data_IF_736391132692
#
_entry.id   IF_736391132692
#
_cell.length_a   1.000
_cell.length_b   1.000
_cell.length_c   1.000
_cell.angle_alpha   90.00
_cell.angle_beta   90.00
_cell.angle_gamma   90.00
#
_symmetry.space_group_name_H-M   'P 1'
#
loop_
_entity.id
_entity.type
_entity.pdbx_description
1 polymer ?
#
# COMPACT_ATOMS: atom_id res chain seq x y z
N UNK A 1 -30.59 -10.87 1.98
CA UNK A 1 -29.20 -10.70 2.32
C UNK A 1 -29.02 -10.87 4.11
N UNK A 2 -28.49 -11.75 4.92
CA UNK A 2 -28.22 -11.75 6.05
C UNK A 2 -27.41 -10.49 6.61
N UNK A 3 -27.22 -10.47 7.66
CA UNK A 3 -26.74 -9.43 8.49
C UNK A 3 -24.78 -9.39 8.58
N UNK A 4 -24.62 -10.54 7.92
CA UNK A 4 -23.23 -10.19 7.72
C UNK A 4 -22.81 -10.18 6.36
N UNK A 5 -23.64 -10.57 5.62
CA UNK A 5 -23.51 -10.12 3.65
C UNK A 5 -23.55 -8.80 3.68
N UNK A 6 -24.93 -7.80 4.38
CA UNK A 6 -25.28 -6.89 4.56
C UNK A 6 -23.57 -5.94 4.77
N UNK A 7 -23.41 -6.33 5.93
CA UNK A 7 -21.95 -5.64 6.22
C UNK A 7 -20.77 -5.74 5.65
N UNK A 8 -20.16 -7.00 5.12
CA UNK A 8 -19.25 -6.59 3.89
C UNK A 8 -19.61 -6.10 2.56
N UNK A 9 -20.65 -5.64 2.03
CA UNK A 9 -21.15 -5.13 0.95
C UNK A 9 -21.08 -3.52 1.28
N UNK A 10 -21.49 -3.52 2.41
CA UNK A 10 -21.27 -1.97 2.73
C UNK A 10 -19.79 -1.66 3.23
N UNK A 11 -18.63 -2.51 3.43
CA UNK A 11 -18.15 -2.38 3.41
C UNK A 11 -17.30 -2.26 2.29
N UNK A 12 -17.64 -3.29 1.51
CA UNK A 12 -17.14 -2.86 -0.24
C UNK A 12 -17.42 -2.04 -0.73
N UNK A 13 -18.66 -1.74 -0.62
CA UNK A 13 -19.33 0.02 -1.18
C UNK A 13 -18.77 0.97 -0.83
N UNK A 14 -18.29 1.17 0.69
CA UNK A 14 -17.50 2.09 0.78
C UNK A 14 -16.02 1.76 0.74
N UNK A 15 -15.13 1.32 -0.40
CA UNK A 15 -14.39 1.52 -0.93
C UNK A 15 -13.14 0.75 -0.02
N UNK A 16 -13.03 -0.33 0.61
CA UNK A 16 -12.82 -1.27 1.53
C UNK A 16 -10.96 -1.28 1.05
N UNK A 17 -10.27 -0.53 1.85
CA UNK A 17 -9.05 -1.26 2.08
C UNK A 17 -8.86 -2.09 2.80
N UNK A 18 -8.34 -3.42 2.59
CA UNK A 18 -7.26 -4.82 3.92
C UNK A 18 -6.77 -3.34 5.26
N UNK A 19 -7.41 -3.42 6.42
CA UNK A 19 -6.70 -3.19 7.35
C UNK A 19 -5.58 -3.05 7.20
N UNK A 20 -4.51 -1.76 7.95
CA UNK A 20 -3.26 -2.14 8.32
C UNK A 20 -3.03 -3.28 9.67
N UNK A 21 -2.35 -4.12 9.37
CA UNK A 21 -1.76 -4.75 10.53
C UNK A 21 -0.59 -4.49 11.28
N UNK A 22 -1.11 -4.21 12.46
CA UNK A 22 0.20 -4.09 13.52
C UNK A 22 0.46 -5.27 14.25
N UNK A 23 1.53 -6.42 13.76
CA UNK A 23 1.77 -7.53 14.82
C UNK A 23 1.53 -7.21 16.13
N UNK A 24 2.08 -6.07 16.44
CA UNK A 24 2.36 -6.50 18.25
C UNK A 24 0.76 -5.59 18.57
N UNK A 25 0.32 -4.51 18.34
CA UNK A 25 -1.16 -4.02 18.79
C UNK A 25 -2.14 -4.75 18.56
N UNK A 26 -2.15 -5.74 17.13
CA UNK A 26 -3.86 -6.25 16.77
C UNK A 26 -3.07 -7.72 17.20
N UNK A 27 -3.13 -8.17 18.79
CA UNK A 27 -3.08 -9.38 19.33
C UNK A 27 -3.95 -9.48 20.10
N UNK A 28 -5.09 -10.45 19.94
CA UNK A 28 -5.50 -11.35 21.39
C UNK A 28 -5.08 -12.35 22.12
N UNK A 29 -4.97 -12.37 23.21
CA UNK A 29 -4.51 -13.56 23.96
C UNK A 29 -5.72 -14.94 24.07
N UNK A 30 -4.66 -15.72 23.52
CA UNK A 30 -4.93 -17.44 23.86
C UNK A 30 -5.75 -18.09 24.80
N UNK A 31 -6.76 -17.98 24.73
CA UNK A 31 -7.42 -18.76 25.72
C UNK A 31 -7.47 -20.20 26.36
N UNK A 32 -6.64 -19.83 27.80
CA UNK A 32 -5.58 -20.93 28.25
C UNK A 32 -5.92 -22.46 28.41
N UNK A 33 -5.60 -23.23 27.19
CA UNK A 33 -5.61 -24.31 27.30
C UNK A 33 -5.73 -24.84 25.40
N UNK A 34 -6.21 -23.86 25.12
CA UNK A 34 -6.55 -24.35 23.40
C UNK A 34 -5.70 -24.55 22.48
N UNK A 35 -5.81 -25.96 21.88
CA UNK A 35 -4.78 -26.10 20.78
C UNK A 35 -5.32 -25.47 19.35
N UNK A 36 -3.89 -24.69 18.99
CA UNK A 36 -4.11 -23.79 17.31
C UNK A 36 -5.35 -24.91 16.47
N UNK A 37 -6.26 -24.95 16.28
CA UNK A 37 -6.71 -25.45 15.07
C UNK A 37 -6.65 -25.32 14.00
N UNK A 38 -6.54 -26.64 13.22
CA UNK A 38 -5.70 -26.45 11.56
C UNK A 38 -6.71 -25.49 10.98
N UNK A 39 -8.06 -25.22 10.92
CA UNK A 39 -8.57 -23.63 10.68
C UNK A 39 -8.04 -22.33 10.77
N UNK A 40 -7.06 -22.27 12.34
CA UNK A 40 -6.14 -21.21 12.71
C UNK A 40 -5.26 -20.78 11.65
N UNK A 41 -4.59 -22.25 11.43
CA UNK A 41 -3.34 -22.47 10.88
C UNK A 41 -3.59 -21.95 9.54
N UNK A 42 -4.77 -22.58 9.09
CA UNK A 42 -4.91 -22.25 7.52
C UNK A 42 -4.78 -20.59 7.05
N UNK A 43 -6.02 -19.83 8.25
CA UNK A 43 -6.19 -18.64 8.56
C UNK A 43 -4.90 -17.66 8.40
N UNK A 44 -3.93 -18.10 9.39
CA UNK A 44 -2.68 -17.80 9.53
C UNK A 44 -1.44 -17.74 8.19
N UNK A 45 -1.87 -18.87 7.60
CA UNK A 45 -1.16 -18.73 6.08
C UNK A 45 -1.81 -17.72 5.02
N UNK A 46 -3.00 -17.48 5.64
CA UNK A 46 -3.99 -16.40 4.26
C UNK A 46 -3.32 -14.97 4.63
N UNK A 47 -3.39 -14.59 6.03
CA UNK A 47 -2.70 -13.52 6.31
C UNK A 47 -1.73 -13.31 6.22
N UNK A 48 -0.53 -14.21 5.60
CA UNK A 48 1.12 -13.77 5.41
C UNK A 48 0.97 -13.30 4.17
N UNK A 49 0.06 -14.15 3.37
CA UNK A 49 -0.13 -14.04 1.77
C UNK A 49 -1.22 -12.93 1.36
N UNK A 50 -2.28 -12.43 2.14
CA UNK A 50 -2.66 -11.08 1.93
C UNK A 50 -1.96 -9.62 1.90
N UNK A 51 -0.70 -9.95 3.60
CA UNK A 51 -0.09 -9.02 3.69
C UNK A 51 1.17 -9.08 2.92
N UNK A 52 1.71 -9.34 1.88
CA UNK A 52 2.92 -10.13 1.64
C UNK A 52 4.12 -10.45 2.72
N UNK A 53 3.62 -10.59 3.80
CA UNK A 53 4.46 -10.69 4.94
C UNK A 53 5.37 -12.29 4.61
N UNK A 54 6.57 -12.78 5.37
CA UNK A 54 7.22 -13.70 5.33
C UNK A 54 6.12 -14.87 6.45
N UNK A 55 6.61 -15.79 6.63
CA UNK A 55 6.18 -16.92 7.74
C UNK A 55 6.93 -16.75 9.25
N UNK A 56 5.93 -16.46 10.38
CA UNK A 56 6.47 -15.79 11.40
C UNK A 56 6.45 -14.39 11.73
N UNK A 57 5.82 -13.49 10.69
CA UNK A 57 5.82 -12.06 10.94
C UNK A 57 4.34 -12.24 12.08
N UNK A 58 3.87 -12.93 11.71
CA UNK A 58 2.31 -12.91 12.16
C UNK A 58 2.24 -14.35 12.99
N UNK A 59 1.16 -14.08 14.29
CA UNK A 59 1.58 -15.58 14.32
C UNK A 59 -0.91 -15.81 15.11
N UNK A 60 -1.03 -16.44 15.44
CA UNK A 60 -2.50 -16.91 16.03
C UNK A 60 -3.52 -15.93 16.84
N UNK A 61 -2.56 -14.93 17.84
CA UNK A 61 -2.83 -14.13 18.42
C UNK A 61 -3.66 -13.05 17.82
N UNK A 62 -2.73 -13.07 16.35
CA UNK A 62 -3.61 -12.07 14.91
C UNK A 62 -4.85 -12.50 14.03
N UNK A 63 -4.57 -13.71 14.61
CA UNK A 63 -5.80 -14.34 13.91
C UNK A 63 -7.03 -14.02 14.36
N UNK A 64 -6.88 -14.37 15.62
CA UNK A 64 -7.97 -13.71 16.70
C UNK A 64 -8.77 -12.87 16.59
N UNK A 65 -7.49 -11.43 16.32
CA UNK A 65 -8.19 -10.63 16.69
C UNK A 65 -9.00 -9.95 15.37
N UNK A 66 -8.84 -10.58 14.40
CA UNK A 66 -9.36 -10.27 13.06
C UNK A 66 -10.81 -11.35 13.11
N UNK A 67 -11.19 -11.73 13.87
CA UNK A 67 -12.16 -13.21 13.99
C UNK A 67 -12.96 -12.15 15.30
N UNK A 68 -12.79 -11.09 15.96
CA UNK A 68 -13.39 -10.92 17.29
C UNK A 68 -13.73 -9.18 16.56
N UNK A 69 -12.44 -8.42 15.99
CA UNK A 69 -13.38 -7.23 15.61
C UNK A 69 -13.11 -7.19 13.62
N UNK A 70 -12.72 -7.44 12.94
CA UNK A 70 -13.04 -7.77 11.71
C UNK A 70 -13.68 -8.91 11.32
N UNK A 71 -14.63 -8.98 11.30
CA UNK A 71 -15.44 -10.36 10.52
C UNK A 71 -15.46 -10.26 8.93
N UNK A 72 -15.97 -9.33 8.71
CA UNK A 72 -15.80 -9.31 7.07
C UNK A 72 -14.05 -9.86 6.60
N UNK A 73 -13.17 -9.45 7.35
CA UNK A 73 -11.73 -10.10 6.80
C UNK A 73 -11.72 -11.72 6.87
N UNK A 74 -12.75 -12.38 7.97
CA UNK A 74 -12.69 -13.72 7.61
C UNK A 74 -13.08 -14.04 6.42
N UNK A 75 -14.20 -13.77 5.70
CA UNK A 75 -14.32 -14.53 4.30
C UNK A 75 -13.69 -14.10 3.24
N UNK A 76 -12.71 -12.80 3.50
CA UNK A 76 -11.57 -13.08 2.38
C UNK A 76 -10.52 -13.99 3.12
N UNK A 77 -10.36 -13.95 3.94
CA UNK A 77 -9.20 -14.92 4.92
C UNK A 77 -9.63 -16.62 4.64
N UNK A 78 -10.79 -16.79 4.16
CA UNK A 78 -11.77 -18.12 4.22
C UNK A 78 -11.49 -18.56 2.18
N UNK A 79 -11.15 -17.33 1.65
CA UNK A 79 -11.43 -17.13 0.20
C UNK A 79 -10.12 -17.86 -0.10
N UNK A 80 -9.14 -16.94 0.24
CA UNK A 80 -7.35 -17.42 0.39
C UNK A 80 -6.85 -18.76 0.70
N UNK A 81 -8.01 -19.24 1.76
CA UNK A 81 -7.35 -20.36 2.09
C UNK A 81 -8.11 -21.63 1.44
N UNK A 82 -8.82 -21.36 0.91
CA UNK A 82 -9.42 -21.77 -0.53
C UNK A 82 -8.48 -22.17 -1.79
N UNK A 83 -8.28 -20.99 -2.02
CA UNK A 83 -7.23 -20.99 -2.93
C UNK A 83 -5.69 -21.58 -2.81
N UNK A 84 -5.45 -21.12 -1.61
CA UNK A 84 -4.16 -22.32 -1.27
C UNK A 84 -4.14 -23.48 -1.10
N UNK A 85 -5.66 -24.25 -0.45
CA UNK A 85 -5.65 -25.81 -0.92
C UNK A 85 -5.81 -25.73 -2.28
N UNK A 86 -6.29 -25.24 -3.32
CA UNK A 86 -6.47 -25.53 -4.26
C UNK A 86 -5.20 -25.57 -5.10
N UNK A 87 -4.20 -24.33 -5.29
CA UNK A 87 -2.79 -24.85 -5.35
C UNK A 87 -2.02 -25.85 -5.48
N UNK A 88 -2.30 -26.55 -3.69
CA UNK A 88 -1.86 -27.74 -3.62
C UNK A 88 -2.64 -28.66 -3.78
N UNK A 89 -3.31 -28.92 -3.83
CA UNK A 89 -4.20 -30.07 -4.63
C UNK A 89 -3.69 -30.27 -6.09
N UNK A 90 -3.49 -28.81 -7.00
CA UNK A 90 -3.50 -28.70 -8.54
C UNK A 90 -2.03 -29.68 -8.46
N UNK A 91 -0.99 -28.85 -7.72
CA UNK A 91 0.64 -29.08 -7.76
C UNK A 91 0.63 -30.71 -7.04
N UNK A 92 -0.28 -30.94 -6.30
CA UNK A 92 -0.21 -32.10 -5.26
C UNK A 92 -0.93 -33.51 -5.88
N UNK A 93 -1.28 -33.36 -7.13
CA UNK A 93 -2.06 -34.27 -7.76
C UNK A 93 -3.19 -35.37 -7.24
N UNK A 94 -3.98 -34.08 -6.60
CA UNK A 94 -5.34 -34.85 -5.69
C UNK A 94 -6.41 -34.23 -7.10
N UNK A 95 -7.39 -35.24 -7.00
CA UNK A 95 -8.69 -34.84 -8.06
C UNK A 95 -9.32 -33.67 -7.21
N UNK A 96 -9.52 -32.30 -8.17
CA UNK A 96 -9.92 -31.79 -7.51
C UNK A 96 -11.40 -31.52 -8.65
N UNK A 97 -12.68 -31.26 -7.56
CA UNK A 97 -13.80 -31.42 -8.50
C UNK A 97 -13.62 -30.27 -9.38
N UNK A 98 -14.82 -30.64 -10.56
CA UNK A 98 -14.84 -29.25 -11.43
C UNK A 98 -15.29 -27.92 -11.29
N UNK A 99 -16.12 -28.14 -10.70
CA UNK A 99 -16.44 -26.24 -9.94
C UNK A 99 -15.12 -25.44 -9.16
N UNK A 100 -14.51 -26.55 -8.44
CA UNK A 100 -13.25 -25.77 -7.65
C UNK A 100 -12.54 -26.00 -8.56
N UNK A 101 -12.16 -26.01 -9.89
CA UNK A 101 -10.91 -26.24 -11.03
C UNK A 101 -11.43 -24.94 -11.64
N UNK A 102 -12.62 -24.89 -12.21
CA UNK A 102 -13.11 -23.68 -13.20
C UNK A 102 -12.75 -22.45 -12.08
N UNK A 103 -13.16 -22.05 -10.21
CA UNK A 103 -13.04 -21.28 -10.06
C UNK A 103 -11.37 -20.78 -9.69
N UNK A 104 -10.50 -21.81 -9.85
CA UNK A 104 -9.42 -21.73 -9.91
C UNK A 104 -8.71 -21.14 -11.31
N UNK A 105 -9.20 -21.72 -11.67
CA UNK A 105 -8.85 -21.11 -13.82
C UNK A 105 -9.41 -19.60 -13.68
N UNK A 106 -10.65 -19.41 -13.11
CA UNK A 106 -11.17 -17.73 -13.15
C UNK A 106 -10.03 -16.93 -12.35
N UNK A 107 -9.88 -17.12 -10.96
CA UNK A 107 -8.98 -16.67 -10.51
C UNK A 107 -7.76 -16.64 -10.60
N UNK A 108 -6.52 -17.70 -11.46
CA UNK A 108 -5.66 -17.84 -12.12
C UNK A 108 -5.83 -16.84 -13.09
N UNK A 109 -6.84 -16.77 -14.02
CA UNK A 109 -6.60 -15.45 -15.07
C UNK A 109 -6.89 -14.05 -14.25
N UNK A 110 -7.42 -14.28 -13.65
CA UNK A 110 -7.72 -12.68 -12.83
C UNK A 110 -6.41 -12.70 -12.24
N UNK A 111 -5.56 -13.20 -11.72
CA UNK A 111 -3.78 -12.50 -10.75
C UNK A 111 -3.05 -12.31 -12.57
N UNK A 112 -2.84 -13.30 -13.65
CA UNK A 112 -2.64 -13.17 -14.35
C UNK A 112 -2.72 -11.98 -15.35
N UNK A 113 -3.92 -11.36 -15.66
CA UNK A 113 -4.10 -9.81 -15.76
C UNK A 113 -3.67 -9.12 -14.45
N UNK A 114 -3.83 -8.79 -13.72
CA UNK A 114 -3.52 -8.08 -12.47
C UNK A 114 -1.29 -7.96 -12.69
N UNK A 115 -0.86 -8.83 -12.74
CA UNK A 115 0.23 -9.01 -13.22
C UNK A 115 0.81 -8.00 -14.16
N UNK A 116 0.27 -8.50 -15.52
CA UNK A 116 0.47 -7.82 -16.56
C UNK A 116 0.47 -6.12 -16.57
N UNK A 117 -0.45 -5.97 -16.28
CA UNK A 117 -1.12 -4.69 -16.20
C UNK A 117 -0.02 -3.50 -14.71
N UNK A 118 0.38 -4.32 -13.45
CA UNK A 118 1.55 -4.06 -12.70
C UNK A 118 2.84 -3.85 -13.91
N UNK A 119 3.02 -4.93 -14.76
CA UNK A 119 4.19 -4.71 -15.15
C UNK A 119 4.14 -3.77 -16.22
N UNK A 120 3.06 -3.03 -16.89
CA UNK A 120 2.62 -2.15 -17.50
C UNK A 120 3.34 -0.98 -17.08
N UNK A 121 2.41 -0.73 -15.52
CA UNK A 121 2.64 0.73 -15.00
C UNK A 121 3.89 0.58 -14.24
N UNK A 122 4.82 -0.42 -14.27
CA UNK A 122 5.98 -0.46 -13.88
C UNK A 122 6.71 0.16 -15.37
N UNK A 123 6.61 -0.24 -16.62
CA UNK A 123 7.36 -0.12 -17.53
C UNK A 123 7.56 1.16 -17.54
N UNK A 124 6.17 2.37 -18.02
CA UNK A 124 5.56 2.95 -17.63
C UNK A 124 6.14 4.23 -16.66
N UNK A 125 5.99 3.58 -15.51
CA UNK A 125 6.96 4.54 -13.91
C UNK A 125 8.75 4.81 -15.18
N UNK A 126 8.99 3.80 -15.45
CA UNK A 126 10.32 3.92 -16.15
C UNK A 126 10.56 4.96 -16.99
N UNK A 127 9.89 5.04 -18.19
CA UNK A 127 9.41 5.60 -18.93
C UNK A 127 9.50 7.22 -18.88
N UNK A 128 8.68 7.47 -17.72
CA UNK A 128 8.27 8.80 -17.34
C UNK A 128 9.63 9.36 -16.66
N UNK A 129 10.16 8.77 -15.21
CA UNK A 129 11.50 8.79 -14.83
C UNK A 129 12.63 9.46 -15.74
N UNK A 130 12.77 8.42 -17.10
CA UNK A 130 13.95 8.59 -18.23
C UNK A 130 13.42 9.69 -18.76
N UNK A 131 12.67 10.01 -19.33
CA UNK A 131 11.78 11.44 -19.64
C UNK A 131 12.38 12.71 -18.69
N UNK A 132 11.84 12.78 -17.66
CA UNK A 132 12.18 13.79 -16.97
C UNK A 132 13.36 13.72 -16.70
N UNK A 133 14.34 12.70 -16.91
CA UNK A 133 15.65 12.80 -16.16
C UNK A 133 17.01 13.53 -17.74
N UNK A 134 15.63 13.50 -18.90
CA UNK A 134 16.63 13.89 -20.10
C UNK A 134 16.04 15.83 -20.40
N UNK A 135 14.86 15.79 -19.77
CA UNK A 135 14.29 16.94 -19.52
C UNK A 135 15.07 18.07 -19.02
N UNK A 136 15.26 17.08 -17.34
CA UNK A 136 16.13 17.98 -16.59
C UNK A 136 17.78 18.57 -17.13
N UNK A 137 18.53 17.58 -17.62
CA UNK A 137 19.46 17.77 -18.32
C UNK A 137 19.66 18.98 -19.48
N UNK A 138 18.83 18.60 -20.24
CA UNK A 138 18.54 19.62 -21.13
C UNK A 138 18.30 20.91 -20.74
N UNK A 139 17.54 21.19 -19.30
CA UNK A 139 17.09 22.35 -18.66
C UNK A 139 18.43 23.06 -18.17
N UNK A 140 18.96 22.29 -17.30
CA UNK A 140 20.89 22.73 -17.12
C UNK A 140 21.02 22.53 -18.01
N UNK A 141 20.99 22.78 -19.11
CA UNK A 141 22.31 22.89 -20.58
C UNK A 141 22.23 24.17 -21.14
N UNK A 142 20.26 24.39 -21.38
CA UNK A 142 19.49 26.15 -21.46
C UNK A 142 20.34 26.95 -20.90
N UNK A 143 20.28 26.40 -18.96
CA UNK A 143 20.62 27.44 -17.88
C UNK A 143 21.78 28.19 -17.91
N UNK A 144 23.05 26.50 -18.18
CA UNK A 144 23.69 26.83 -18.40
C UNK A 144 24.27 28.26 -19.48
N UNK A 145 23.82 27.37 -20.98
CA UNK A 145 24.12 28.50 -21.92
C UNK A 145 23.63 29.73 -21.50
N UNK A 146 22.63 30.22 -20.86
CA UNK A 146 22.14 31.47 -20.60
C UNK A 146 22.75 32.32 -19.47
N UNK A 147 23.01 31.25 -18.78
CA UNK A 147 23.97 32.10 -17.67
C UNK A 147 25.63 32.29 -18.12
N UNK A 148 26.20 31.40 -18.91
CA UNK A 148 27.38 31.75 -19.92
C UNK A 148 27.46 33.35 -20.75
N UNK A 149 26.32 33.43 -21.05
CA UNK A 149 26.13 34.83 -21.53
C UNK A 149 26.08 36.28 -20.97
N UNK A 150 25.74 36.09 -19.86
CA UNK A 150 25.72 37.13 -18.23
C UNK A 150 27.44 37.36 -18.25
N UNK A 151 27.99 36.44 -18.45
CA UNK A 151 29.85 37.08 -18.08
C UNK A 151 30.21 37.30 -18.96
N UNK A 152 29.76 37.07 -20.42
CA UNK A 152 30.48 37.91 -21.65
C UNK A 152 30.17 39.34 -21.53
N UNK A 153 28.91 39.86 -21.32
CA UNK A 153 28.73 40.73 -21.83
C UNK A 153 28.35 42.21 -20.32
N UNK A 154 29.31 41.55 -19.13
CA UNK A 154 29.77 42.19 -18.30
C UNK A 154 28.71 43.11 -17.48
N UNK A 155 27.80 42.52 -17.44
CA UNK A 155 26.32 42.47 -16.38
C UNK A 155 26.08 41.40 -15.17
N UNK A 156 27.43 42.18 -14.29
CA UNK A 156 26.94 41.57 -13.03
C UNK A 156 25.77 41.71 -12.56
N UNK A 157 25.05 40.63 -12.10
CA UNK A 157 24.43 40.85 -11.24
C UNK A 157 24.19 41.12 -9.89
N UNK A 158 23.32 42.44 -9.28
CA UNK A 158 23.38 42.95 -8.42
C UNK A 158 23.66 41.86 -7.17
N UNK A 159 24.67 42.04 -6.27
CA UNK A 159 24.76 41.93 -4.97
C UNK A 159 23.99 41.52 -4.33
N UNK A 160 23.67 40.79 -3.30
CA UNK A 160 22.37 40.70 -2.19
C UNK A 160 22.63 41.15 -1.07
N UNK A 161 24.11 41.87 -1.16
CA UNK A 161 24.65 42.21 0.07
C UNK A 161 24.86 43.85 0.31
N UNK A 162 24.07 44.44 -0.19
CA UNK A 162 24.20 46.41 0.12
C UNK A 162 23.84 46.74 1.33
N UNK A 163 23.91 46.64 2.34
CA UNK A 163 23.36 47.16 3.57
C UNK A 163 23.03 49.08 3.41
N UNK A 164 21.88 48.83 3.68
CA UNK A 164 21.13 50.56 4.01
C UNK A 164 20.17 50.35 5.34
N UNK A 165 21.12 50.45 6.35
CA UNK A 165 20.77 51.60 7.55
C UNK A 165 19.85 52.40 7.28
N UNK A 166 18.46 52.58 7.44
CA UNK A 166 17.52 53.99 7.64
C UNK A 166 16.42 53.51 8.61
N UNK A 167 16.47 53.23 9.92
CA UNK A 167 15.29 53.73 10.85
C UNK A 167 14.18 54.53 10.50
N UNK A 168 12.75 53.68 10.39
CA UNK A 168 11.70 54.55 10.67
C UNK A 168 11.62 53.65 11.95
N UNK A 169 10.55 54.27 12.98
CA UNK A 169 10.13 53.33 14.00
C UNK A 169 8.89 53.49 14.22
N UNK A 170 8.43 53.08 14.69
CA UNK A 170 7.18 52.97 15.78
C UNK A 170 5.79 52.23 15.59
N UNK A 171 5.84 50.68 16.49
CA UNK A 171 4.51 51.07 17.44
C UNK A 171 3.87 49.74 17.02
N UNK A 172 4.16 48.50 17.85
CA UNK A 172 2.87 47.99 18.10
C UNK A 172 1.79 48.68 18.86
N UNK A 173 0.26 47.67 18.58
CA UNK A 173 -0.26 47.04 19.27
C UNK A 173 -0.60 45.73 19.66
N UNK A 174 -0.77 44.88 20.67
CA UNK A 174 -0.70 43.78 20.89
C UNK A 174 -2.39 43.47 21.03
N UNK A 175 -2.78 42.19 20.53
CA UNK A 175 -3.92 41.03 21.32
C UNK A 175 -5.30 41.78 20.88
N UNK A 176 -6.38 41.06 20.88
CA UNK A 176 -7.01 39.39 21.29
C UNK A 176 -7.03 38.20 21.13
N UNK A 177 -6.78 37.06 21.42
CA UNK A 177 -7.21 35.84 21.56
C UNK A 177 -8.64 35.82 22.33
N UNK A 178 -9.27 35.50 21.55
CA UNK A 178 -11.44 34.51 21.99
C UNK A 178 -11.41 33.87 21.09
N UNK A 179 -12.04 32.31 21.00
CA UNK A 179 -11.76 31.24 22.10
C UNK A 179 -11.49 30.17 22.14
#
# INVERSE_FOLDING_TARGET
>A
MSPVEQRVYDFWREGANIPVLHPEENRKPEKAGGQTSDTRRDRLEALHRIYGKKPGTYDDSNVRFFEAEYQPLLNLLTAVVKLIRAERSVTGGSAISPEKFAEYQAVKRLRGMYTALESDIFRDHRLLTQQNTVLNKDLDKVMNELGGDFEKNGLTAPSPNGHSKHGIGNSHPSSPSRF
#
